data_IF_811293086515
#
_entry.id   IF_811293086515
#
_cell.length_a   1.000
_cell.length_b   1.000
_cell.length_c   1.000
_cell.angle_alpha   90.00
_cell.angle_beta   90.00
_cell.angle_gamma   90.00
#
_symmetry.space_group_name_H-M   'P 1'
#
loop_
_entity.id
_entity.type
_entity.pdbx_description
1 polymer ?
#
# COMPACT_ATOMS: atom_id res chain seq x y z
N UNK A 1 61.69 2.48 -2.57
CA UNK A 1 60.43 1.75 -2.98
C UNK A 1 59.35 1.70 -2.25
N UNK A 2 58.45 2.58 -2.58
CA UNK A 2 57.07 2.80 -1.84
C UNK A 2 56.05 1.95 -2.28
N UNK A 3 55.61 0.90 -2.14
CA UNK A 3 54.56 -0.39 -2.46
C UNK A 3 53.17 0.85 -3.34
N UNK A 4 52.67 0.43 -4.30
CA UNK A 4 51.93 1.22 -4.89
C UNK A 4 50.50 0.58 -3.76
N UNK A 5 49.64 2.27 -3.65
CA UNK A 5 48.04 1.54 -3.36
C UNK A 5 47.14 1.36 -3.90
N UNK A 6 46.90 0.10 -3.85
CA UNK A 6 45.90 -0.30 -4.39
C UNK A 6 44.52 0.13 -4.27
N UNK A 7 44.52 0.89 -5.22
CA UNK A 7 43.09 1.82 -5.41
C UNK A 7 41.77 0.53 -5.56
N UNK A 8 41.60 0.46 -4.42
CA UNK A 8 39.69 -0.33 -4.36
C UNK A 8 38.90 0.28 -4.96
N UNK A 9 38.97 0.15 -6.47
CA UNK A 9 37.71 0.69 -7.60
C UNK A 9 35.99 0.51 -6.52
N UNK A 10 35.40 1.51 -5.55
CA UNK A 10 34.15 1.12 -5.49
C UNK A 10 33.32 1.39 -6.71
N UNK A 11 33.10 0.47 -7.75
CA UNK A 11 32.09 0.35 -8.26
C UNK A 11 30.88 0.43 -7.69
N UNK A 12 30.35 1.68 -8.50
CA UNK A 12 28.72 1.95 -7.64
C UNK A 12 28.05 1.52 -8.34
N UNK A 13 27.55 0.03 -7.19
CA UNK A 13 26.53 -0.84 -7.98
C UNK A 13 25.66 -0.03 -8.40
N UNK A 14 25.34 -0.57 -9.27
CA UNK A 14 23.68 0.12 -10.39
C UNK A 14 22.19 -0.24 -9.15
N UNK A 15 21.71 0.77 -9.68
CA UNK A 15 20.76 0.44 -9.25
C UNK A 15 19.60 -0.68 -9.07
N UNK A 16 19.79 -1.50 -10.14
CA UNK A 16 19.37 -2.47 -10.00
C UNK A 16 20.04 -3.68 -9.84
N UNK A 17 21.45 -3.76 -9.22
CA UNK A 17 22.02 -4.61 -8.91
C UNK A 17 21.84 -4.51 -7.04
N UNK A 18 21.16 -3.52 -6.58
CA UNK A 18 20.88 -3.44 -5.13
C UNK A 18 19.37 -4.08 -5.10
N UNK A 19 18.91 -5.05 -5.80
CA UNK A 19 17.58 -5.13 -6.01
C UNK A 19 17.13 -6.47 -4.82
N UNK A 20 16.01 -6.55 -3.92
CA UNK A 20 15.80 -7.04 -2.64
C UNK A 20 15.25 -8.75 -3.51
N UNK A 21 14.72 -9.62 -3.26
CA UNK A 21 14.34 -10.49 -3.38
C UNK A 21 12.86 -10.73 -3.25
N UNK A 22 12.65 -9.55 -2.01
CA UNK A 22 11.05 -8.83 -1.92
C UNK A 22 10.73 -7.72 -3.00
N UNK A 23 11.84 -7.12 -4.11
CA UNK A 23 11.06 -6.42 -5.34
C UNK A 23 10.93 -7.25 -6.13
N UNK A 24 11.21 -8.39 -5.89
CA UNK A 24 11.04 -9.53 -7.33
C UNK A 24 9.13 -10.00 -7.02
N UNK A 25 9.29 -10.48 -5.76
CA UNK A 25 8.28 -10.92 -5.00
C UNK A 25 6.49 -9.97 -5.29
N UNK A 26 7.44 -8.63 -5.17
CA UNK A 26 6.28 -7.89 -5.19
C UNK A 26 5.86 -7.49 -6.70
N UNK A 27 6.55 -7.64 -7.72
CA UNK A 27 6.45 -7.27 -9.60
C UNK A 27 5.92 -8.67 -9.72
N UNK A 28 6.17 -9.84 -9.11
CA UNK A 28 5.52 -11.04 -9.02
C UNK A 28 4.27 -11.35 -8.80
N UNK A 29 3.69 -10.68 -7.98
CA UNK A 29 2.07 -10.10 -7.09
C UNK A 29 1.57 -8.95 -7.67
N UNK A 30 1.96 -7.78 -8.40
CA UNK A 30 1.34 -7.13 -9.19
C UNK A 30 0.96 -7.75 -10.19
N UNK A 31 1.96 -8.32 -10.89
CA UNK A 31 1.88 -8.91 -12.44
C UNK A 31 0.76 -9.47 -12.31
N UNK A 32 0.78 -10.91 -11.81
CA UNK A 32 -0.13 -11.67 -11.03
C UNK A 32 -1.56 -11.73 -10.86
N UNK A 33 -1.59 -10.45 -9.70
CA UNK A 33 -3.05 -9.60 -9.75
C UNK A 33 -3.59 -8.95 -10.95
N UNK A 34 -3.03 -8.14 -11.78
CA UNK A 34 -3.17 -7.68 -12.96
C UNK A 34 -3.36 -8.36 -14.18
N UNK A 35 -2.83 -9.87 -14.50
CA UNK A 35 -2.72 -10.48 -15.42
C UNK A 35 -4.20 -11.33 -15.20
N UNK A 36 -4.54 -11.35 -13.63
CA UNK A 36 -5.55 -12.18 -13.32
C UNK A 36 -6.80 -11.87 -13.62
N UNK A 37 -6.97 -10.06 -13.83
CA UNK A 37 -8.06 -9.76 -14.00
C UNK A 37 -8.04 -9.55 -15.58
N UNK A 38 -7.27 -9.30 -16.40
CA UNK A 38 -7.19 -9.30 -17.31
C UNK A 38 -7.89 -10.73 -18.31
N UNK A 39 -7.31 -11.57 -17.79
CA UNK A 39 -7.61 -13.16 -17.86
C UNK A 39 -9.07 -13.21 -17.66
N UNK A 40 -9.81 -13.25 -16.62
CA UNK A 40 -11.38 -12.85 -16.37
C UNK A 40 -12.02 -11.79 -16.80
N UNK A 41 -11.43 -10.49 -16.85
CA UNK A 41 -12.53 -9.68 -17.67
C UNK A 41 -12.05 -8.94 -18.74
N UNK A 42 -10.91 -9.61 -19.35
CA UNK A 42 -10.56 -8.70 -20.50
C UNK A 42 -11.37 -9.30 -21.48
N UNK A 43 -12.55 -9.84 -21.69
CA UNK A 43 -13.78 -9.96 -22.74
C UNK A 43 -14.28 -8.83 -22.51
N UNK A 44 -14.44 -8.41 -21.17
CA UNK A 44 -15.72 -6.92 -20.62
C UNK A 44 -14.79 -6.02 -21.18
N UNK A 45 -13.23 -5.54 -21.33
CA UNK A 45 -12.42 -4.91 -21.75
C UNK A 45 -12.45 -4.36 -23.36
N UNK A 46 -12.81 -2.77 -23.24
CA UNK A 46 -11.56 -3.03 -24.80
C UNK A 46 -10.92 -2.52 -24.99
N UNK A 47 -9.96 -1.65 -25.85
CA UNK A 47 -8.61 -2.06 -26.60
C UNK A 47 -7.35 -1.13 -25.68
N UNK A 48 -8.30 0.32 -25.38
CA UNK A 48 -7.47 1.23 -24.28
C UNK A 48 -7.55 0.60 -23.13
N UNK A 49 -8.68 -0.05 -22.37
CA UNK A 49 -8.82 -0.69 -21.12
C UNK A 49 -7.74 -1.71 -20.61
N UNK A 50 -7.51 -2.54 -21.74
CA UNK A 50 -6.67 -3.73 -21.72
C UNK A 50 -4.69 -3.01 -22.09
N UNK A 51 -4.93 -1.99 -23.05
CA UNK A 51 -3.41 -1.42 -23.38
C UNK A 51 -3.36 -0.74 -21.73
N UNK A 52 -4.23 -0.35 -21.06
CA UNK A 52 -4.12 0.68 -19.57
C UNK A 52 -3.71 -0.41 -18.56
N UNK A 53 -4.43 -1.52 -18.40
CA UNK A 53 -4.26 -2.30 -17.66
C UNK A 53 -2.96 -3.24 -17.96
N UNK A 54 -2.48 -2.89 -19.03
CA UNK A 54 -1.00 -3.77 -19.21
C UNK A 54 0.52 -3.10 -19.21
N UNK A 55 -0.04 -1.34 -19.37
CA UNK A 55 0.91 -0.60 -19.27
C UNK A 55 0.90 -0.39 -17.27
N UNK A 56 -0.26 -0.69 -16.86
CA UNK A 56 -0.08 -0.25 -15.23
C UNK A 56 0.58 -1.61 -14.44
N UNK A 57 1.03 -2.57 -14.71
CA UNK A 57 2.07 -3.35 -14.32
C UNK A 57 3.55 -3.00 -13.95
N UNK A 58 4.08 -2.56 -15.19
CA UNK A 58 5.47 -1.64 -15.21
C UNK A 58 5.34 -0.60 -14.00
N UNK A 59 4.18 0.48 -14.60
CA UNK A 59 4.24 1.40 -13.73
C UNK A 59 4.28 1.01 -12.44
N UNK A 60 3.41 0.28 -11.60
CA UNK A 60 3.02 0.19 -10.65
C UNK A 60 4.14 -0.66 -9.49
N UNK A 61 5.05 -1.52 -10.70
CA UNK A 61 6.01 -1.93 -10.17
C UNK A 61 7.41 -0.75 -10.32
N UNK A 62 7.86 -0.28 -10.84
CA UNK A 62 8.22 0.76 -11.25
C UNK A 62 8.33 1.74 -10.04
N UNK A 63 7.05 2.38 -9.45
CA UNK A 63 6.70 2.69 -8.12
C UNK A 63 7.08 1.75 -7.24
N UNK A 64 6.64 0.70 -6.51
CA UNK A 64 7.08 0.08 -5.72
C UNK A 64 8.71 0.10 -5.48
N UNK A 65 9.21 -0.07 -6.56
CA UNK A 65 10.80 -0.12 -6.44
C UNK A 65 11.19 1.11 -6.05
N UNK A 66 10.66 2.08 -6.66
CA UNK A 66 11.06 3.69 -6.37
C UNK A 66 10.94 4.03 -5.24
N UNK A 67 10.04 3.33 -4.51
CA UNK A 67 9.23 4.27 -2.91
C UNK A 67 9.18 2.58 -2.28
N UNK A 68 9.75 2.25 -1.57
CA UNK A 68 9.71 0.97 -0.33
C UNK A 68 8.60 0.90 0.28
N UNK A 69 8.42 2.03 1.10
CA UNK A 69 7.05 2.09 1.78
C UNK A 69 5.80 2.13 1.33
N UNK A 70 5.58 2.46 -0.18
CA UNK A 70 4.40 2.89 -0.79
C UNK A 70 4.30 1.17 -1.49
N UNK A 71 5.57 0.32 -1.30
CA UNK A 71 5.11 -1.06 -1.32
C UNK A 71 4.66 -1.84 -0.31
N UNK A 72 4.65 -1.42 0.71
CA UNK A 72 4.47 -2.03 1.51
C UNK A 72 2.71 -2.19 2.05
N UNK A 73 2.54 -0.78 2.07
CA UNK A 73 1.16 0.07 1.51
C UNK A 73 0.27 -0.84 0.86
N UNK A 74 0.62 -0.89 -0.54
CA UNK A 74 -0.16 -1.61 -1.60
C UNK A 74 -0.10 -2.87 -1.56
N UNK A 75 1.00 -3.74 -1.04
CA UNK A 75 0.19 -5.27 -0.68
C UNK A 75 -0.69 -5.25 0.62
N UNK A 76 -0.36 -4.37 1.45
CA UNK A 76 -1.12 -4.71 2.83
C UNK A 76 -2.32 -4.49 2.35
N UNK A 77 -2.87 -2.86 1.82
CA UNK A 77 -4.25 -2.60 1.79
C UNK A 77 -4.72 -3.40 0.86
N UNK A 78 -4.33 -4.01 -0.56
CA UNK A 78 -4.99 -5.40 -1.13
C UNK A 78 -5.67 -6.13 -0.95
N UNK A 79 -4.19 -7.05 0.16
CA UNK A 79 -4.68 -7.89 1.04
C UNK A 79 -5.83 -7.55 1.68
N UNK A 80 -6.28 -6.53 2.49
CA UNK A 80 -7.34 -6.16 3.62
C UNK A 80 -8.23 -5.87 3.03
N UNK A 81 -8.37 -5.13 1.46
CA UNK A 81 -9.22 -5.18 0.59
C UNK A 81 -10.06 -6.56 -0.03
N UNK A 82 -8.94 -7.36 -0.65
CA UNK A 82 -9.55 -8.46 -0.81
C UNK A 82 -10.17 -9.59 0.40
N UNK A 83 -9.55 -9.69 1.55
CA UNK A 83 -10.47 -10.07 2.73
C UNK A 83 -11.55 -9.63 2.70
N UNK A 84 -11.78 -8.44 2.94
CA UNK A 84 -13.21 -7.64 2.83
C UNK A 84 -13.92 -8.41 2.28
N UNK A 85 -13.86 -8.14 0.54
CA UNK A 85 -14.64 -8.49 -0.31
C UNK A 85 -14.77 -10.14 -0.31
N UNK A 86 -13.90 -10.72 0.08
CA UNK A 86 -14.19 -12.39 0.22
C UNK A 86 -15.20 -12.61 1.60
N UNK A 87 -14.78 -11.72 2.39
CA UNK A 87 -16.01 -12.04 3.47
C UNK A 87 -17.42 -11.16 3.47
N UNK A 88 -17.53 -10.44 2.05
CA UNK A 88 -18.89 -10.55 2.06
C UNK A 88 -19.86 -11.90 1.27
N UNK A 89 -19.19 -12.43 0.77
CA UNK A 89 -19.55 -13.85 0.40
C UNK A 89 -20.82 -13.78 -0.75
N UNK A 90 -20.82 -12.37 -1.26
CA UNK A 90 -22.19 -12.09 -1.95
C UNK A 90 -23.19 -11.29 -1.48
N UNK A 91 -23.21 -11.40 -0.07
CA UNK A 91 -24.50 -10.91 0.66
C UNK A 91 -23.88 -9.24 1.75
N UNK A 92 -24.61 -8.52 1.37
CA UNK A 92 -24.31 -7.05 1.57
C UNK A 92 -24.36 -6.76 2.89
N UNK A 93 -25.45 -7.38 3.53
CA UNK A 93 -26.10 -7.53 5.24
C UNK A 93 -24.73 -7.92 5.77
N UNK A 94 -23.89 -8.80 5.21
CA UNK A 94 -22.48 -8.80 6.07
C UNK A 94 -21.59 -7.97 6.72
N UNK A 95 -21.92 -6.98 6.30
CA UNK A 95 -21.55 -5.62 6.56
C UNK A 95 -21.43 -5.31 7.80
N UNK A 96 -22.80 -5.80 8.46
CA UNK A 96 -23.34 -5.52 10.08
C UNK A 96 -23.38 -7.11 10.80
N UNK A 97 -23.19 -7.96 10.27
CA UNK A 97 -22.63 -9.19 10.89
C UNK A 97 -21.59 -9.41 11.07
N UNK A 98 -20.21 -9.52 10.63
CA UNK A 98 -18.98 -9.74 10.35
C UNK A 98 -18.55 -8.83 11.13
N UNK A 99 -17.93 -9.07 12.53
CA UNK A 99 -16.81 -8.55 13.46
C UNK A 99 -16.12 -7.37 12.34
N UNK A 100 -15.01 -8.25 11.65
CA UNK A 100 -13.93 -6.92 11.45
C UNK A 100 -14.78 -6.36 9.96
N UNK A 101 -16.01 -6.41 9.61
CA UNK A 101 -16.41 -6.20 8.45
C UNK A 101 -16.62 -4.66 8.83
N UNK A 102 -17.90 -5.00 10.25
CA UNK A 102 -18.52 -4.17 10.97
C UNK A 102 -17.55 -3.01 11.39
N UNK A 103 -16.61 -3.07 11.98
CA UNK A 103 -15.79 -2.15 13.08
C UNK A 103 -14.50 -1.83 11.89
N UNK A 104 -14.16 -2.18 10.76
CA UNK A 104 -13.58 -2.10 10.41
C UNK A 104 -13.21 -2.10 8.71
N UNK A 105 -13.70 -3.50 7.84
CA UNK A 105 -12.99 -3.42 6.82
C UNK A 105 -14.34 -2.77 5.73
N UNK A 106 -15.31 -2.24 6.33
CA UNK A 106 -17.05 -1.88 5.49
C UNK A 106 -16.26 -0.56 5.30
N UNK A 107 -16.90 -0.58 3.94
CA UNK A 107 -16.49 0.95 3.64
C UNK A 107 -16.76 2.07 4.28
N UNK A 108 -17.92 2.35 5.35
CA UNK A 108 -18.40 3.23 6.17
C UNK A 108 -17.31 3.08 7.11
N UNK A 109 -17.07 1.89 7.91
CA UNK A 109 -16.57 1.92 9.08
C UNK A 109 -14.69 2.17 9.36
N UNK A 110 -14.49 1.87 7.97
CA UNK A 110 -12.96 1.83 7.25
C UNK A 110 -12.32 4.08 7.11
N UNK A 111 -13.95 4.79 6.38
CA UNK A 111 -13.83 5.81 6.15
C UNK A 111 -14.09 6.75 7.66
N UNK A 112 -14.55 6.10 8.78
CA UNK A 112 -14.83 6.39 9.96
C UNK A 112 -13.26 6.22 10.65
N UNK A 113 -12.57 5.54 10.43
CA UNK A 113 -11.16 5.04 11.61
C UNK A 113 -10.35 5.80 10.53
N UNK A 114 -10.15 6.19 9.14
CA UNK A 114 -9.23 6.77 8.52
C UNK A 114 -9.61 8.38 9.15
N UNK A 115 -10.81 8.75 9.42
CA UNK A 115 -10.99 10.50 9.98
C UNK A 115 -10.63 10.30 11.52
N UNK A 116 -10.54 9.06 12.16
CA UNK A 116 -10.03 9.13 13.44
C UNK A 116 -8.63 9.11 13.43
N UNK A 117 -7.95 8.45 12.81
CA UNK A 117 -6.21 8.39 12.88
C UNK A 117 -6.01 9.60 12.14
N UNK A 118 -6.70 10.18 10.71
CA UNK A 118 -6.06 11.75 10.39
C UNK A 118 -5.81 12.62 12.35
N UNK A 119 -7.23 12.45 12.59
CA UNK A 119 -7.46 13.74 13.63
C UNK A 119 -6.42 13.45 14.81
N UNK A 120 -5.84 11.72 15.17
CA UNK A 120 -4.98 11.25 16.21
C UNK A 120 -3.71 11.80 15.85
N UNK A 121 -3.35 11.59 14.36
CA UNK A 121 -2.05 11.91 14.04
C UNK A 121 -1.48 13.41 14.07
N UNK A 122 -2.67 14.13 13.83
CA UNK A 122 -2.46 15.88 13.80
C UNK A 122 -2.40 15.99 15.44
N UNK A 123 -3.14 15.98 16.36
CA UNK A 123 -2.33 15.67 17.34
C UNK A 123 -1.26 15.15 18.33
N UNK A 124 -1.09 14.33 17.87
CA UNK A 124 0.34 13.83 18.27
C UNK A 124 1.52 15.11 17.24
N UNK A 125 1.83 14.82 16.09
CA UNK A 125 2.23 15.97 15.49
C UNK A 125 2.38 17.12 16.34
N UNK A 126 1.34 17.85 16.94
CA UNK A 126 1.36 19.39 17.32
C UNK A 126 1.62 18.95 18.77
N UNK A 127 1.77 18.07 19.45
CA UNK A 127 1.85 17.15 20.91
C UNK A 127 3.77 17.45 20.66
N UNK A 128 4.40 17.33 19.81
CA UNK A 128 5.38 16.86 19.13
C UNK A 128 6.11 18.28 19.39
N UNK A 129 5.88 18.76 18.53
CA UNK A 129 6.26 20.41 18.46
C UNK A 129 5.95 21.19 19.60
N UNK A 130 4.99 20.92 20.85
CA UNK A 130 5.62 21.65 22.13
C UNK A 130 5.96 20.96 23.11
N UNK A 131 6.20 19.45 22.47
CA UNK A 131 7.16 18.61 24.01
C UNK A 131 8.82 18.63 23.63
N UNK A 132 9.52 19.71 23.76
CA UNK A 132 10.61 19.63 23.32
C UNK A 132 11.53 18.71 23.75
N UNK A 133 11.10 17.51 25.15
CA UNK A 133 11.59 16.50 24.75
C UNK A 133 11.34 14.66 24.73
N UNK A 134 10.36 15.12 24.03
CA UNK A 134 9.68 13.74 23.06
C UNK A 134 9.14 14.23 22.17
N UNK A 135 9.65 15.02 21.19
CA UNK A 135 9.28 15.55 20.20
C UNK A 135 9.50 14.38 18.84
N UNK A 136 10.49 13.89 18.76
CA UNK A 136 10.63 12.61 17.97
C UNK A 136 10.22 11.59 18.08
N UNK A 137 9.67 11.05 18.99
CA UNK A 137 8.92 10.28 19.25
C UNK A 137 7.82 10.23 19.00
N UNK A 138 6.77 11.53 19.15
CA UNK A 138 5.83 12.07 18.94
C UNK A 138 5.29 12.22 17.63
N UNK A 139 6.17 12.67 16.83
CA UNK A 139 6.10 12.57 15.27
C UNK A 139 6.00 11.21 14.58
N UNK A 140 6.97 10.48 15.11
CA UNK A 140 7.22 9.60 14.25
C UNK A 140 6.09 8.82 14.38
N UNK A 141 5.86 8.48 15.91
CA UNK A 141 4.50 7.75 16.04
C UNK A 141 3.22 9.01 15.17
N UNK A 142 3.13 9.96 14.71
CA UNK A 142 2.00 10.79 14.38
C UNK A 142 2.52 10.44 12.90
N UNK A 143 3.35 10.28 12.27
CA UNK A 143 3.83 9.92 11.02
C UNK A 143 3.21 8.18 10.40
N UNK A 144 3.37 7.33 11.76
CA UNK A 144 2.69 6.11 11.60
C UNK A 144 1.43 5.63 11.57
N UNK A 145 0.39 6.42 11.98
CA UNK A 145 -0.72 6.63 12.27
C UNK A 145 -1.17 7.22 10.63
N UNK A 146 -0.60 8.06 10.66
CA UNK A 146 -0.76 8.65 9.19
C UNK A 146 -0.94 7.89 8.20
N UNK A 147 0.32 6.82 7.90
CA UNK A 147 0.56 5.87 6.67
C UNK A 147 -1.05 4.86 7.48
N UNK A 148 -1.62 4.72 8.62
CA UNK A 148 -2.13 3.63 8.96
C UNK A 148 -4.12 4.03 8.27
N UNK A 149 -3.90 5.75 8.53
CA UNK A 149 -5.24 6.61 8.01
C UNK A 149 -5.08 6.27 6.57
N UNK A 150 -3.84 6.21 5.36
CA UNK A 150 -4.16 6.51 4.24
C UNK A 150 -4.54 4.73 4.11
N UNK A 151 -4.01 3.58 4.93
CA UNK A 151 -4.07 2.36 4.72
C UNK A 151 -5.72 2.53 4.39
N UNK A 152 -6.65 2.99 5.68
CA UNK A 152 -7.66 2.50 6.00
C UNK A 152 -8.26 3.26 5.03
N UNK A 153 -8.01 4.12 4.62
CA UNK A 153 -8.70 5.40 3.32
C UNK A 153 -8.94 4.43 2.06
N UNK A 154 -7.58 4.06 1.56
CA UNK A 154 -7.14 2.69 0.35
C UNK A 154 -8.65 1.86 0.12
N UNK A 155 -8.48 1.08 1.76
CA UNK A 155 -8.86 0.01 2.11
C UNK A 155 -10.91 0.38 1.79
N UNK A 156 -11.33 1.43 2.38
CA UNK A 156 -12.54 1.62 2.13
C UNK A 156 -13.00 2.10 0.81
N UNK A 157 -11.97 2.78 0.19
CA UNK A 157 -12.52 3.00 -1.40
C UNK A 157 -12.34 1.65 -2.17
N UNK A 158 -11.65 0.80 -1.77
CA UNK A 158 -11.78 -0.17 -2.67
C UNK A 158 -12.87 -1.11 -2.35
N UNK A 159 -13.22 -1.54 -1.29
CA UNK A 159 -14.47 -2.19 -0.67
C UNK A 159 -15.53 -1.26 -1.52
N UNK A 160 -15.68 -0.57 -0.85
CA UNK A 160 -17.14 0.74 -1.50
C UNK A 160 -17.18 -0.05 -3.17
N UNK A 161 -16.44 0.06 -4.02
CA UNK A 161 -16.54 -0.48 -5.09
C UNK A 161 -16.98 -2.22 -5.13
N UNK A 162 -17.76 -2.76 -4.62
CA UNK A 162 -18.24 -3.70 -4.32
C UNK A 162 -19.60 -3.54 -3.33
N UNK A 163 -19.67 -2.12 -2.55
CA UNK A 163 -20.79 -2.05 -1.95
C UNK A 163 -21.72 -1.41 -2.51
N UNK A 164 -21.00 -1.09 -3.70
CA UNK A 164 -21.96 0.12 -5.21
C UNK A 164 -22.76 -0.75 -6.05
#
# INVERSE_FOLDING_TARGET
MKAGGDSTLSLNEGYFARRNVLDWVFAALVAGGFLYAFFRYGAFMDVYEKGILLAAIPAATAMGWFWRPLRVLMVVVSAFALLGIASYQGDLARSEQVFWLKYFLSSQSAILWMSVLFFMSTIFYWLGMFAKGQSSTLESLGSKIAWVAVGMALIGTLVRWYES
#
